data_IF_082230889517
#
_entry.id   IF_082230889517
#
_cell.length_a   1.000
_cell.length_b   1.000
_cell.length_c   1.000
_cell.angle_alpha   90.00
_cell.angle_beta   90.00
_cell.angle_gamma   90.00
#
_symmetry.space_group_name_H-M   'P 1'
#
loop_
_entity.id
_entity.type
_entity.pdbx_description
1 polymer ?
#
# COMPACT_ATOMS: atom_id res chain seq x y z
N UNK A 1 18.87 -7.77 10.44
CA UNK A 1 19.18 -9.23 10.92
C UNK A 1 19.34 -8.80 13.05
N UNK A 2 20.51 -7.83 13.17
CA UNK A 2 20.72 -7.23 14.51
C UNK A 2 19.80 -6.73 15.22
N UNK A 3 18.69 -5.80 14.77
CA UNK A 3 17.90 -5.22 15.51
C UNK A 3 16.70 -6.12 15.66
N UNK A 4 16.33 -6.59 14.53
CA UNK A 4 15.01 -7.76 14.38
C UNK A 4 15.25 -9.43 15.81
N UNK A 5 16.84 -9.65 16.00
CA UNK A 5 17.46 -10.50 16.59
C UNK A 5 16.99 -10.22 18.37
N UNK A 6 17.23 -8.63 18.14
CA UNK A 6 17.26 -7.90 19.97
C UNK A 6 15.31 -7.45 20.36
N UNK A 7 14.61 -7.59 18.95
CA UNK A 7 13.33 -7.22 19.25
C UNK A 7 12.50 -8.95 19.56
N UNK A 8 13.26 -10.04 18.73
CA UNK A 8 12.81 -11.43 19.21
C UNK A 8 13.40 -11.72 20.86
N UNK A 9 14.33 -11.33 20.83
CA UNK A 9 14.93 -11.43 22.14
C UNK A 9 13.99 -10.64 23.41
N UNK A 10 14.07 -9.96 23.23
CA UNK A 10 12.82 -9.25 24.31
C UNK A 10 11.64 -9.81 24.09
N UNK A 11 11.21 -10.24 23.48
CA UNK A 11 9.64 -11.26 23.23
C UNK A 11 9.78 -12.35 23.86
N UNK A 12 11.21 -12.89 23.59
CA UNK A 12 11.27 -14.44 24.36
C UNK A 12 11.46 -14.16 25.99
N UNK A 13 11.72 -13.00 26.28
CA UNK A 13 12.12 -13.19 28.03
C UNK A 13 11.01 -12.13 28.42
N UNK A 14 10.16 -11.57 27.79
CA UNK A 14 8.82 -11.43 28.35
C UNK A 14 8.08 -12.27 29.04
N UNK A 15 7.04 -11.72 30.36
CA UNK A 15 6.44 -12.69 31.08
C UNK A 15 5.07 -12.15 31.03
N UNK A 16 4.03 -13.19 31.82
CA UNK A 16 3.09 -13.01 31.99
C UNK A 16 2.59 -11.72 32.43
N UNK A 17 3.08 -10.85 33.18
CA UNK A 17 2.96 -9.26 33.89
C UNK A 17 3.49 -8.82 32.94
N UNK A 18 4.05 -8.82 31.45
CA UNK A 18 4.79 -8.01 30.72
C UNK A 18 3.21 -7.75 29.76
N UNK A 19 3.26 -6.05 29.53
CA UNK A 19 3.08 -5.25 28.28
C UNK A 19 4.19 -5.10 26.88
N UNK A 20 4.01 -6.29 25.88
CA UNK A 20 4.86 -5.96 25.06
C UNK A 20 4.16 -4.68 24.05
N UNK A 21 4.68 -4.10 23.83
CA UNK A 21 4.18 -2.62 22.93
C UNK A 21 4.47 -2.71 21.08
N UNK A 22 4.21 -2.99 20.30
CA UNK A 22 4.77 -3.45 19.00
C UNK A 22 4.02 -1.92 18.14
N UNK A 23 4.79 -1.41 17.80
CA UNK A 23 4.63 -0.17 17.02
C UNK A 23 4.80 -0.62 15.12
N UNK A 24 3.87 -0.70 14.36
CA UNK A 24 4.02 -1.04 13.43
C UNK A 24 3.59 -0.43 11.99
N UNK A 25 4.43 0.15 10.75
CA UNK A 25 4.53 1.15 9.81
C UNK A 25 4.75 0.32 8.79
N UNK A 26 4.46 1.20 7.83
CA UNK A 26 5.16 0.77 6.24
C UNK A 26 6.25 0.11 5.93
N UNK A 27 7.18 -0.63 5.55
CA UNK A 27 8.39 -1.11 5.37
C UNK A 27 8.93 -2.12 6.24
N UNK A 28 8.54 -2.42 7.40
CA UNK A 28 8.25 -2.88 8.58
C UNK A 28 9.18 -4.61 8.04
N UNK A 29 8.34 -5.22 7.15
CA UNK A 29 8.78 -6.16 6.17
C UNK A 29 9.90 -6.06 5.71
N UNK A 30 10.50 -5.55 5.25
CA UNK A 30 11.80 -5.32 4.51
C UNK A 30 12.88 -5.25 5.64
N UNK A 31 12.12 -4.22 6.47
CA UNK A 31 13.37 -3.39 7.67
C UNK A 31 13.76 -5.10 8.68
N UNK A 32 12.52 -5.86 9.32
CA UNK A 32 12.87 -6.83 10.32
C UNK A 32 13.47 -8.01 9.49
N UNK A 33 14.40 -8.24 8.49
CA UNK A 33 14.46 -9.76 8.42
C UNK A 33 14.90 -10.22 9.91
N UNK A 34 14.26 -11.97 9.33
CA UNK A 34 14.69 -12.74 10.53
C UNK A 34 14.29 -13.93 10.05
N UNK A 35 15.32 -15.04 9.52
CA UNK A 35 15.16 -16.34 8.68
C UNK A 35 14.92 -17.12 9.78
N UNK A 36 14.48 -18.22 9.41
CA UNK A 36 13.81 -19.27 10.30
C UNK A 36 15.37 -20.05 10.63
N UNK A 37 15.45 -21.00 11.88
CA UNK A 37 16.32 -21.82 12.13
C UNK A 37 16.63 -21.99 11.20
N UNK A 38 18.48 -22.11 10.93
CA UNK A 38 18.98 -23.19 9.49
C UNK A 38 18.61 -22.48 8.54
N UNK A 39 18.49 -20.95 8.14
CA UNK A 39 18.26 -20.14 6.93
C UNK A 39 19.45 -19.31 6.90
N UNK A 40 19.47 -18.38 6.14
CA UNK A 40 20.40 -17.47 6.05
C UNK A 40 19.36 -16.10 5.56
N UNK A 41 20.04 -15.13 5.61
CA UNK A 41 19.48 -14.03 4.66
C UNK A 41 19.32 -14.32 2.98
N UNK A 42 20.64 -14.50 2.82
CA UNK A 42 20.98 -15.06 1.52
C UNK A 42 19.90 -15.79 0.73
N UNK A 43 19.76 -17.10 1.64
CA UNK A 43 18.95 -17.44 1.55
C UNK A 43 16.95 -17.20 0.80
N UNK A 44 16.32 -16.38 1.90
CA UNK A 44 15.35 -15.43 1.93
C UNK A 44 15.59 -14.67 0.37
N UNK A 45 16.52 -14.06 0.43
CA UNK A 45 16.96 -12.88 -0.86
C UNK A 45 16.22 -13.72 -2.09
N UNK A 46 17.30 -14.29 -2.18
CA UNK A 46 17.18 -15.91 -3.03
C UNK A 46 15.99 -16.12 -3.98
N UNK A 47 15.12 -16.67 -2.40
CA UNK A 47 13.95 -17.24 -2.89
C UNK A 47 12.93 -16.11 -3.25
N UNK A 48 13.10 -14.54 -2.62
CA UNK A 48 11.85 -13.56 -2.57
C UNK A 48 12.35 -13.29 -4.07
N UNK A 49 13.88 -13.35 -4.86
CA UNK A 49 14.00 -12.57 -6.20
C UNK A 49 13.12 -14.06 -7.14
N UNK A 50 13.60 -15.03 -6.65
CA UNK A 50 12.68 -16.02 -7.37
C UNK A 50 11.11 -16.35 -7.88
N UNK A 51 10.65 -15.88 -6.75
CA UNK A 51 9.13 -15.65 -6.59
C UNK A 51 8.73 -14.43 -7.46
N UNK A 52 9.61 -13.20 -7.16
CA UNK A 52 9.40 -12.24 -8.32
C UNK A 52 9.34 -12.35 -9.84
N UNK A 53 10.48 -12.84 -9.69
CA UNK A 53 10.55 -13.05 -11.35
C UNK A 53 9.64 -14.08 -12.19
N UNK A 54 8.83 -14.62 -11.48
CA UNK A 54 8.08 -15.77 -12.15
C UNK A 54 7.00 -14.80 -11.77
N UNK A 55 6.66 -13.86 -11.60
CA UNK A 55 5.51 -12.97 -11.22
C UNK A 55 4.50 -13.54 -10.12
N UNK A 56 4.93 -14.30 -9.21
CA UNK A 56 4.47 -14.49 -7.78
C UNK A 56 3.48 -13.38 -7.39
N UNK A 57 2.17 -13.59 -7.13
CA UNK A 57 1.18 -12.61 -6.43
C UNK A 57 1.75 -12.11 -5.01
N UNK A 58 1.82 -11.19 -4.28
CA UNK A 58 2.19 -10.63 -2.79
C UNK A 58 1.54 -11.25 -2.16
N UNK A 59 0.30 -12.13 -2.47
CA UNK A 59 -0.26 -12.87 -1.53
C UNK A 59 0.70 -14.45 -1.17
N UNK A 60 0.84 -14.81 -2.65
CA UNK A 60 1.49 -16.25 -2.49
C UNK A 60 3.06 -15.80 -2.22
N UNK A 61 3.66 -14.48 -2.42
CA UNK A 61 4.99 -14.31 -1.91
C UNK A 61 5.16 -14.31 -0.39
N UNK A 62 3.96 -13.50 0.25
CA UNK A 62 4.07 -13.20 1.72
C UNK A 62 4.00 -15.04 2.37
N UNK A 63 2.92 -15.72 1.74
CA UNK A 63 2.91 -17.33 2.31
C UNK A 63 4.38 -17.97 2.21
N UNK A 64 4.84 -18.03 1.76
CA UNK A 64 6.72 -18.58 1.38
C UNK A 64 7.09 -17.58 2.66
N UNK A 65 7.43 -16.58 2.22
CA UNK A 65 7.79 -15.78 2.96
C UNK A 65 7.61 -15.45 4.67
N UNK A 66 6.24 -15.49 5.22
CA UNK A 66 5.85 -15.77 6.51
C UNK A 66 6.59 -17.36 6.98
N UNK A 67 6.03 -18.34 6.32
CA UNK A 67 6.97 -19.66 6.97
C UNK A 67 8.79 -19.75 6.76
N UNK A 68 9.38 -19.15 6.09
CA UNK A 68 11.01 -18.58 5.97
C UNK A 68 11.07 -17.40 7.44
N UNK A 69 9.84 -17.11 7.97
CA UNK A 69 10.33 -15.96 8.91
C UNK A 69 10.45 -16.81 10.67
N UNK A 70 11.66 -16.25 11.26
CA UNK A 70 10.83 -15.97 12.44
C UNK A 70 10.32 -15.16 13.21
N UNK A 71 9.78 -14.49 12.71
CA UNK A 71 9.43 -12.51 12.96
C UNK A 71 7.88 -12.73 12.27
N UNK A 72 7.68 -12.88 11.27
CA UNK A 72 6.20 -12.63 10.47
C UNK A 72 5.40 -13.67 11.06
N UNK A 73 3.94 -13.40 10.55
CA UNK A 73 3.02 -14.47 10.38
C UNK A 73 2.86 -15.16 11.75
N UNK A 74 2.58 -14.01 12.53
CA UNK A 74 2.39 -14.46 13.85
C UNK A 74 3.25 -14.89 14.93
N UNK A 75 4.72 -15.18 14.46
CA UNK A 75 5.92 -15.53 14.99
C UNK A 75 6.39 -14.89 16.21
N UNK A 76 6.54 -13.23 15.90
CA UNK A 76 6.78 -12.38 16.92
C UNK A 76 5.58 -12.49 18.35
N UNK A 77 4.28 -12.54 17.92
CA UNK A 77 3.17 -13.17 18.97
C UNK A 77 3.95 -14.67 19.70
N UNK A 78 4.17 -15.69 18.93
CA UNK A 78 4.25 -16.89 19.50
C UNK A 78 6.12 -16.22 20.20
N UNK A 79 6.73 -15.94 20.09
CA UNK A 79 7.84 -15.54 20.86
C UNK A 79 7.89 -14.57 22.19
N UNK A 80 6.27 -13.93 22.33
CA UNK A 80 5.98 -13.11 23.49
C UNK A 80 5.35 -14.85 24.75
N UNK A 81 5.36 -15.02 23.84
CA UNK A 81 4.44 -16.78 24.83
C UNK A 81 3.84 -16.35 25.62
N UNK A 82 3.34 -15.96 27.17
CA UNK A 82 2.15 -15.81 27.69
C UNK A 82 2.03 -14.19 28.22
N UNK A 83 3.37 -13.29 27.54
CA UNK A 83 3.34 -11.88 27.54
C UNK A 83 1.83 -11.07 26.78
N UNK A 84 1.52 -10.28 27.27
CA UNK A 84 0.01 -9.19 26.60
C UNK A 84 1.09 -8.66 25.43
N UNK A 85 0.05 -8.88 23.80
CA UNK A 85 0.75 -7.88 23.64
C UNK A 85 -0.11 -7.17 22.48
N UNK A 86 0.25 -5.31 22.77
CA UNK A 86 -0.42 -4.72 22.08
C UNK A 86 0.52 -4.03 21.09
N UNK A 87 -0.36 -4.33 19.51
CA UNK A 87 0.33 -3.99 18.50
C UNK A 87 -0.27 -2.47 17.96
N UNK A 88 0.34 -1.65 17.68
CA UNK A 88 -0.67 -0.17 16.99
C UNK A 88 0.30 0.12 15.88
N UNK A 89 -0.71 -0.03 14.61
CA UNK A 89 -0.50 -0.48 13.27
C UNK A 89 -0.80 0.88 12.01
N UNK A 90 -0.15 1.38 11.66
CA UNK A 90 -0.17 2.00 10.37
C UNK A 90 -0.78 1.78 9.18
N UNK A 91 -1.74 1.27 9.20
CA UNK A 91 -1.62 0.75 7.55
C UNK A 91 -1.62 1.45 6.49
N UNK A 92 -0.74 0.61 5.72
CA UNK A 92 -0.63 1.29 4.16
C UNK A 92 -0.74 0.10 3.33
N UNK A 93 -1.99 -0.64 3.89
CA UNK A 93 -2.18 -1.69 2.54
C UNK A 93 -3.52 -1.67 2.31
N UNK A 94 -4.42 -1.54 1.10
CA UNK A 94 -5.91 -1.99 0.72
C UNK A 94 -6.17 -2.80 1.71
N UNK A 95 -7.51 -2.09 1.98
CA UNK A 95 -8.26 -3.49 3.08
C UNK A 95 -7.89 -3.59 4.39
N UNK A 96 -6.56 -3.53 4.47
CA UNK A 96 -6.12 -3.20 6.11
C UNK A 96 -6.01 -4.71 6.49
N UNK A 97 -5.37 -5.55 6.01
CA UNK A 97 -5.61 -6.77 6.20
C UNK A 97 -4.30 -7.27 7.03
N UNK A 98 -4.73 -7.54 8.58
CA UNK A 98 -3.51 -7.48 9.48
C UNK A 98 -2.40 -9.00 9.56
N UNK A 99 -2.60 -9.64 8.67
CA UNK A 99 -1.49 -10.68 7.98
C UNK A 99 -1.04 -10.11 6.79
N UNK A 100 -1.11 -8.98 6.16
CA UNK A 100 -0.56 -8.55 5.39
C UNK A 100 0.49 -7.75 5.75
N UNK A 101 0.05 -6.45 6.14
CA UNK A 101 0.63 -5.12 7.36
C UNK A 101 1.91 -6.37 8.21
N UNK A 102 2.88 -5.39 7.34
CA UNK A 102 4.07 -5.58 7.72
C UNK A 102 4.67 -7.46 8.17
N UNK A 103 3.82 -8.13 6.99
CA UNK A 103 3.58 -9.39 6.66
C UNK A 103 2.98 -10.08 8.11
N UNK A 104 2.43 -10.04 9.04
CA UNK A 104 1.96 -10.21 10.34
C UNK A 104 2.69 -10.35 11.22
N UNK A 105 3.48 -9.57 12.00
CA UNK A 105 4.51 -10.68 13.24
C UNK A 105 3.32 -10.89 14.43
N UNK A 106 2.55 -10.07 14.15
CA UNK A 106 0.95 -10.30 15.16
C UNK A 106 -0.31 -10.63 15.05
N UNK A 107 -0.18 -11.35 13.74
CA UNK A 107 -2.08 -11.38 13.49
C UNK A 107 -1.47 -13.23 13.19
N UNK A 108 -2.50 -13.81 13.15
CA UNK A 108 -2.94 -15.41 12.61
C UNK A 108 -2.08 -15.39 11.06
N UNK A 109 -1.92 -16.17 10.43
CA UNK A 109 -1.21 -16.59 9.16
C UNK A 109 -2.56 -18.10 8.72
N UNK A 110 -3.33 -17.79 8.05
CA UNK A 110 -4.36 -18.53 7.04
C UNK A 110 -3.26 -19.67 6.33
N UNK A 111 -1.98 -19.16 6.11
CA UNK A 111 -1.32 -20.12 5.22
C UNK A 111 -0.59 -21.21 5.32
N UNK A 112 -0.27 -22.05 4.90
CA UNK A 112 0.21 -23.29 5.41
C UNK A 112 1.74 -23.99 4.24
N UNK A 113 2.42 -24.69 4.97
CA UNK A 113 3.43 -25.34 4.24
C UNK A 113 3.10 -26.60 3.00
N UNK A 114 2.19 -26.29 2.78
CA UNK A 114 1.23 -27.23 2.13
C UNK A 114 1.16 -26.05 0.70
N UNK A 115 0.63 -24.39 0.98
CA UNK A 115 0.39 -23.75 0.50
C UNK A 115 1.62 -23.00 -0.25
N UNK A 116 2.39 -23.20 0.66
CA UNK A 116 3.89 -22.73 -0.23
C UNK A 116 4.67 -24.43 -1.22
N UNK A 117 4.45 -24.96 -0.29
CA UNK A 117 4.56 -26.54 -1.63
C UNK A 117 3.54 -26.16 -3.60
N UNK A 118 2.27 -25.74 -2.93
CA UNK A 118 1.89 -25.82 -4.39
C UNK A 118 2.55 -24.37 -5.02
N UNK A 119 2.61 -23.09 -4.45
CA UNK A 119 2.62 -22.11 -4.97
C UNK A 119 4.28 -22.35 -5.81
N UNK A 120 5.41 -23.29 -5.09
CA UNK A 120 6.24 -23.72 -5.87
C UNK A 120 5.97 -24.15 -6.83
N UNK A 121 5.43 -25.47 -6.47
CA UNK A 121 5.60 -26.48 -7.65
C UNK A 121 4.96 -25.87 -9.38
N UNK A 122 3.72 -24.94 -8.82
CA UNK A 122 2.81 -24.15 -9.92
C UNK A 122 4.33 -23.85 -11.08
N UNK A 123 5.10 -22.55 -9.90
CA UNK A 123 5.82 -22.17 -10.42
C UNK A 123 7.54 -22.89 -11.26
N UNK A 124 7.59 -23.85 -10.93
CA UNK A 124 8.49 -25.12 -10.85
C UNK A 124 9.82 -24.48 -10.27
N UNK A 125 9.87 -23.90 -9.22
CA UNK A 125 10.58 -23.28 -8.34
C UNK A 125 11.59 -24.30 -7.87
N UNK A 126 11.06 -25.53 -7.63
CA UNK A 126 11.65 -26.55 -6.19
C UNK A 126 13.05 -26.60 -6.69
N UNK A 127 13.68 -26.55 -7.97
CA UNK A 127 15.19 -27.21 -8.48
C UNK A 127 15.90 -26.07 -8.23
N UNK A 128 15.39 -24.56 -8.04
CA UNK A 128 15.67 -23.20 -8.39
C UNK A 128 15.89 -22.83 -6.71
N UNK A 129 15.87 -23.28 -5.72
CA UNK A 129 15.52 -23.10 -4.42
C UNK A 129 16.91 -23.24 -3.69
N UNK A 130 17.25 -22.62 -3.15
CA UNK A 130 18.52 -22.88 -1.76
C UNK A 130 18.74 -24.42 -1.03
N UNK A 131 19.49 -25.21 -1.16
CA UNK A 131 18.81 -26.40 -0.65
C UNK A 131 18.58 -26.36 0.58
N UNK A 132 19.12 -25.08 1.55
CA UNK A 132 18.63 -24.99 3.15
C UNK A 132 17.09 -24.96 3.20
N UNK A 133 16.06 -23.85 2.31
CA UNK A 133 15.14 -23.87 1.93
C UNK A 133 13.98 -24.93 1.80
N UNK A 134 14.47 -25.71 0.74
CA UNK A 134 14.48 -27.20 0.45
C UNK A 134 13.88 -27.66 1.70
N UNK A 135 14.79 -28.17 2.44
CA UNK A 135 15.26 -28.69 3.66
C UNK A 135 14.19 -28.29 4.35
N UNK A 136 14.14 -27.01 4.92
CA UNK A 136 12.93 -26.69 6.00
C UNK A 136 11.92 -27.10 5.45
N UNK A 137 10.82 -26.50 4.42
CA UNK A 137 9.97 -26.43 3.63
C UNK A 137 9.09 -27.90 3.82
N UNK A 138 10.61 -28.92 3.21
CA UNK A 138 10.37 -30.65 3.51
C UNK A 138 10.03 -30.92 4.81
N UNK A 139 10.78 -30.38 6.10
CA UNK A 139 10.70 -30.35 7.50
C UNK A 139 9.20 -29.73 7.69
N UNK A 140 9.12 -28.67 7.25
CA UNK A 140 7.42 -28.29 7.77
C UNK A 140 6.28 -29.28 7.36
N UNK A 141 6.54 -29.80 6.12
CA UNK A 141 5.79 -30.72 5.47
C UNK A 141 5.29 -32.09 6.08
N UNK A 142 6.67 -32.13 6.61
CA UNK A 142 6.73 -33.32 7.68
C UNK A 142 6.24 -33.10 9.07
N UNK A 143 5.81 -31.77 9.52
CA UNK A 143 5.56 -31.59 10.78
C UNK A 143 6.57 -31.12 11.49
N UNK A 144 7.96 -31.49 11.40
CA UNK A 144 9.32 -31.59 11.89
C UNK A 144 10.04 -29.98 12.69
N UNK A 145 9.21 -29.23 11.08
CA UNK A 145 9.75 -27.54 11.58
C UNK A 145 7.85 -27.16 11.73
N UNK A 146 7.87 -26.08 13.19
CA UNK A 146 6.77 -25.47 13.23
C UNK A 146 5.82 -24.72 12.11
N UNK A 147 4.49 -25.20 12.16
CA UNK A 147 3.62 -24.23 11.37
C UNK A 147 3.44 -22.73 11.84
N UNK A 148 3.01 -21.59 10.95
CA UNK A 148 3.02 -20.43 11.59
C UNK A 148 1.27 -20.78 12.07
N UNK A 149 1.66 -19.84 13.28
CA UNK A 149 0.32 -19.58 14.70
C UNK A 149 -0.79 -19.33 13.64
N UNK A 150 -2.03 -20.12 13.48
CA UNK A 150 -2.68 -20.31 12.72
C UNK A 150 -4.13 -19.53 13.51
N UNK A 151 -5.33 -19.16 12.44
CA UNK A 151 -6.31 -18.37 12.94
C UNK A 151 -6.90 -19.27 14.28
N UNK A 152 -7.42 -19.09 15.36
CA UNK A 152 -7.89 -19.53 16.54
C UNK A 152 -7.19 -20.39 17.25
N UNK A 153 -5.72 -19.88 17.18
CA UNK A 153 -4.76 -20.17 18.28
C UNK A 153 -4.62 -19.13 19.55
N UNK A 154 -5.42 -20.16 20.67
CA UNK A 154 -5.17 -19.95 21.91
C UNK A 154 -3.59 -18.84 22.08
N UNK A 155 -3.41 -18.32 21.47
CA UNK A 155 -1.88 -17.24 21.85
C UNK A 155 -2.12 -16.50 21.70
N UNK A 156 -3.54 -15.75 20.69
CA UNK A 156 -3.97 -14.63 20.52
C UNK A 156 -5.16 -14.30 21.07
N UNK A 157 -5.36 -15.07 21.73
CA UNK A 157 -5.77 -14.64 23.14
C UNK A 157 -5.47 -13.36 24.01
N UNK A 158 -4.25 -12.98 23.60
CA UNK A 158 -3.67 -12.08 24.77
C UNK A 158 -2.83 -10.66 23.33
N UNK A 159 -3.05 -10.75 22.35
CA UNK A 159 -2.93 -10.21 21.23
C UNK A 159 -4.08 -9.40 21.12
N UNK A 160 -3.62 -7.71 21.05
CA UNK A 160 -4.33 -6.80 20.11
C UNK A 160 -3.74 -5.85 19.17
N UNK A 161 -4.49 -5.81 18.11
CA UNK A 161 -3.87 -5.51 16.85
C UNK A 161 -4.95 -4.18 16.98
N UNK A 162 -4.53 -2.52 16.85
CA UNK A 162 -4.96 -1.57 16.91
C UNK A 162 -4.58 -1.23 14.96
N UNK A 163 -5.48 -0.57 14.66
CA UNK A 163 -5.64 0.24 13.64
C UNK A 163 -5.63 1.42 13.79
N UNK A 164 -4.11 2.33 13.95
CA UNK A 164 -4.25 3.60 14.80
C UNK A 164 -4.51 4.69 13.66
N UNK A 165 -4.28 4.45 11.88
CA UNK A 165 -4.18 5.51 10.96
C UNK A 165 -4.64 4.20 9.71
N UNK A 166 -5.94 4.74 9.19
CA UNK A 166 -6.15 3.70 7.51
C UNK A 166 -6.07 5.02 6.90
N UNK A 167 -6.30 4.27 5.52
CA UNK A 167 -6.71 5.12 4.39
C UNK A 167 -8.19 5.92 4.61
N UNK A 168 -9.40 4.96 5.38
CA UNK A 168 -10.17 4.94 5.27
C UNK A 168 -10.63 6.30 6.61
N UNK A 169 -9.55 6.29 7.51
CA UNK A 169 -9.59 7.16 8.45
C UNK A 169 -9.24 8.56 7.41
N UNK A 170 -8.29 8.77 7.14
CA UNK A 170 -7.70 9.94 6.36
C UNK A 170 -9.20 10.35 5.00
N UNK A 171 -9.68 9.89 4.39
CA UNK A 171 -10.89 9.72 3.93
C UNK A 171 -12.22 10.92 4.85
N UNK A 172 -12.01 9.96 5.99
CA UNK A 172 -13.24 10.52 6.74
C UNK A 172 -12.70 11.88 7.18
N UNK A 173 -11.78 12.68 7.29
CA UNK A 173 -11.04 13.17 7.85
C UNK A 173 -11.21 14.48 6.16
N UNK A 174 -10.62 14.16 5.27
CA UNK A 174 -11.04 14.79 4.33
C UNK A 174 -12.23 15.04 4.05
N UNK A 175 -13.62 14.30 4.35
CA UNK A 175 -14.93 14.20 4.19
C UNK A 175 -15.17 15.84 5.28
N UNK A 176 -14.66 15.40 6.66
CA UNK A 176 -15.32 16.70 7.61
C UNK A 176 -14.40 18.04 7.07
N UNK A 177 -13.34 18.05 6.19
CA UNK A 177 -12.72 19.31 5.96
C UNK A 177 -13.65 19.66 5.13
N UNK A 178 -13.88 18.79 3.95
CA UNK A 178 -14.89 19.20 2.96
C UNK A 178 -16.17 20.19 3.17
N UNK A 179 -16.50 19.66 4.47
CA UNK A 179 -18.13 19.57 4.67
C UNK A 179 -17.82 20.80 5.52
N UNK A 180 -16.77 21.79 5.95
CA UNK A 180 -16.74 23.30 7.02
C UNK A 180 -16.38 24.02 6.13
N UNK A 181 -16.10 23.57 4.84
CA UNK A 181 -15.93 24.49 3.45
C UNK A 181 -17.58 24.63 2.63
N UNK A 182 -18.08 24.15 3.40
CA UNK A 182 -19.41 23.84 2.63
C UNK A 182 -19.57 22.98 1.31
N UNK A 183 -18.40 22.11 1.42
CA UNK A 183 -18.93 21.30 0.13
C UNK A 183 -19.95 19.91 0.73
N UNK A 184 -20.66 19.04 -0.06
CA UNK A 184 -20.73 18.05 0.54
C UNK A 184 -20.34 16.57 0.15
N UNK A 185 -19.84 15.92 0.98
CA UNK A 185 -18.29 15.25 0.90
C UNK A 185 -19.18 13.65 0.27
N UNK A 186 -18.61 12.70 -0.31
CA UNK A 186 -19.15 11.63 -1.30
C UNK A 186 -18.34 10.79 -0.79
N UNK A 187 -17.67 10.09 -0.30
CA UNK A 187 -16.49 8.80 -0.27
C UNK A 187 -17.32 7.83 -1.47
N UNK A 188 -15.89 7.47 -2.68
CA UNK A 188 -16.51 6.73 -4.04
C UNK A 188 -16.34 5.49 -3.52
N UNK A 189 -14.91 5.31 -2.94
CA UNK A 189 -14.26 4.24 -2.28
C UNK A 189 -13.05 4.31 -1.91
N UNK A 190 -12.21 3.16 -0.68
CA UNK A 190 -11.21 3.79 0.20
C UNK A 190 -10.54 2.20 -0.80
N UNK A 191 -10.67 1.69 -1.89
CA UNK A 191 -10.04 0.37 -2.57
C UNK A 191 -9.82 0.28 -3.57
N UNK A 192 -9.38 1.80 -4.11
CA UNK A 192 -8.88 2.32 -5.25
C UNK A 192 -7.86 1.76 -5.64
N UNK A 193 -8.04 0.93 -6.74
CA UNK A 193 -6.72 -0.09 -7.18
C UNK A 193 -6.53 -0.04 -8.53
N UNK A 194 -5.82 -0.68 -9.65
CA UNK A 194 -5.46 -1.00 -10.65
C UNK A 194 -4.55 0.59 -11.45
N UNK A 195 -4.65 0.75 -13.07
CA UNK A 195 -3.76 1.15 -13.65
C UNK A 195 -3.85 2.83 -13.35
N UNK A 196 -3.31 4.14 -13.19
CA UNK A 196 -3.44 4.97 -12.40
C UNK A 196 -4.17 5.96 -13.39
N UNK A 197 -3.68 5.90 -14.45
CA UNK A 197 -3.92 7.04 -15.87
C UNK A 197 -5.54 6.80 -16.09
N UNK A 198 -5.92 5.31 -15.69
CA UNK A 198 -7.24 5.09 -16.13
C UNK A 198 -8.34 5.25 -14.89
N UNK A 199 -7.78 4.99 -14.17
CA UNK A 199 -8.63 5.20 -12.81
C UNK A 199 -8.94 6.85 -12.56
N UNK A 200 -7.52 7.86 -13.09
CA UNK A 200 -8.15 9.27 -13.12
C UNK A 200 -8.89 9.72 -13.91
N UNK A 201 -9.31 8.91 -15.50
CA UNK A 201 -9.99 9.01 -16.65
C UNK A 201 -11.65 8.86 -15.71
N UNK A 202 -11.61 7.55 -14.92
CA UNK A 202 -13.07 7.40 -14.43
C UNK A 202 -13.31 8.29 -13.37
N UNK A 203 -12.70 8.92 -12.63
CA UNK A 203 -12.85 9.84 -11.20
C UNK A 203 -12.89 11.22 -11.95
N UNK A 204 -12.06 11.80 -12.84
CA UNK A 204 -12.71 12.71 -13.52
C UNK A 204 -13.71 12.84 -14.65
N UNK A 205 -13.99 11.57 -15.38
CA UNK A 205 -15.43 11.47 -15.79
C UNK A 205 -16.68 11.30 -14.88
N UNK A 206 -16.65 10.75 -13.20
CA UNK A 206 -17.43 10.95 -12.75
C UNK A 206 -17.91 12.51 -12.24
N UNK A 207 -16.95 12.96 -12.02
CA UNK A 207 -16.81 14.26 -11.29
C UNK A 207 -17.58 15.56 -12.55
N UNK A 208 -16.99 15.13 -14.02
CA UNK A 208 -18.08 15.72 -15.07
C UNK A 208 -19.28 15.33 -14.94
N UNK A 209 -19.65 14.30 -15.17
CA UNK A 209 -21.17 14.31 -15.19
C UNK A 209 -21.77 14.50 -13.79
N UNK A 210 -20.76 15.00 -13.16
CA UNK A 210 -21.55 15.26 -11.74
C UNK A 210 -21.97 16.30 -11.69
N UNK A 211 -21.07 17.63 -12.43
CA UNK A 211 -21.23 18.98 -12.70
C UNK A 211 -22.09 19.29 -14.07
N UNK A 212 -22.63 18.37 -14.95
CA UNK A 212 -23.09 18.55 -15.44
C UNK A 212 -24.85 18.12 -15.23
N UNK A 213 -25.06 17.64 -14.38
CA UNK A 213 -26.18 17.12 -13.60
C UNK A 213 -26.88 18.33 -13.43
N UNK A 214 -28.34 17.89 -14.04
CA UNK A 214 -29.10 18.92 -13.78
C UNK A 214 -29.57 19.29 -12.09
N UNK A 215 -29.06 20.20 -11.63
CA UNK A 215 -29.27 20.72 -9.90
C UNK A 215 -30.04 21.38 -9.47
N UNK A 216 -31.09 21.15 -8.73
CA UNK A 216 -31.59 22.20 -7.82
C UNK A 216 -30.03 22.80 -6.50
N UNK A 217 -30.20 24.10 -6.88
CA UNK A 217 -28.50 25.26 -6.52
C UNK A 217 -28.15 24.60 -5.53
N UNK A 218 -27.05 24.44 -4.94
CA UNK A 218 -26.83 23.62 -3.36
C UNK A 218 -25.35 23.40 -3.05
N UNK A 219 -25.12 23.27 -2.21
CA UNK A 219 -23.64 22.79 -1.84
C UNK A 219 -22.73 22.39 -3.02
N UNK A 220 -21.64 23.03 -3.47
CA UNK A 220 -20.58 21.87 -4.36
C UNK A 220 -20.29 20.48 -3.74
N UNK A 221 -19.68 19.59 -4.63
CA UNK A 221 -19.48 18.27 -3.98
C UNK A 221 -18.02 18.07 -3.92
N UNK A 222 -17.61 17.40 -2.91
CA UNK A 222 -16.26 17.13 -2.59
C UNK A 222 -16.37 15.42 -3.04
N UNK A 223 -15.66 14.86 -3.89
CA UNK A 223 -15.82 13.12 -4.36
C UNK A 223 -14.59 12.96 -3.73
N UNK A 224 -14.39 11.97 -2.95
CA UNK A 224 -12.91 11.08 -2.67
C UNK A 224 -13.04 10.01 -2.87
N UNK A 225 -11.75 9.42 -2.97
CA UNK A 225 -11.07 8.44 -3.29
C UNK A 225 -9.72 7.94 -2.58
N UNK A 226 -9.29 6.64 -1.88
CA UNK A 226 -8.43 6.40 -1.28
C UNK A 226 -8.23 5.57 -2.04
N UNK A 227 -6.87 4.79 -2.02
CA UNK A 227 -6.05 3.03 -1.98
C UNK A 227 -4.88 3.46 -2.89
N UNK A 228 -4.39 2.71 -3.58
CA UNK A 228 -3.39 2.54 -3.99
C UNK A 228 -3.28 2.15 -5.76
N UNK A 229 -2.94 2.75 -6.35
CA UNK A 229 -2.66 2.59 -7.47
C UNK A 229 -1.25 2.13 -8.28
N UNK A 230 -1.21 1.46 -9.33
CA UNK A 230 0.25 1.10 -10.30
C UNK A 230 0.40 1.78 -11.77
N UNK A 231 1.67 1.67 -12.17
CA UNK A 231 1.78 2.89 -13.33
C UNK A 231 2.57 1.52 -13.78
N UNK A 232 2.08 1.03 -15.49
CA UNK A 232 2.70 0.42 -16.03
C UNK A 232 3.54 1.03 -17.22
N UNK A 233 5.20 1.16 -16.59
CA UNK A 233 6.73 2.33 -17.20
C UNK A 233 6.46 1.44 -18.35
N UNK A 234 5.98 2.53 -19.23
CA UNK A 234 6.52 1.92 -21.29
C UNK A 234 7.85 3.01 -21.43
N UNK A 235 7.97 4.39 -20.87
CA UNK A 235 8.71 5.26 -21.13
C UNK A 235 10.14 5.37 -20.27
N UNK A 236 10.68 6.82 -20.24
CA UNK A 236 12.24 6.96 -19.64
C UNK A 236 11.62 7.76 -18.88
N UNK A 237 10.36 8.42 -18.77
CA UNK A 237 10.16 10.10 -17.85
C UNK A 237 10.33 9.44 -16.37
N UNK A 238 10.14 10.91 -15.79
CA UNK A 238 9.89 11.11 -14.15
C UNK A 238 8.50 11.36 -14.31
N UNK A 239 8.12 10.51 -12.96
CA UNK A 239 6.87 10.88 -12.05
C UNK A 239 6.13 9.41 -11.45
N UNK A 240 5.67 9.84 -10.62
CA UNK A 240 4.62 8.66 -9.94
C UNK A 240 3.32 8.26 -10.25
N UNK A 241 2.80 7.62 -9.38
CA UNK A 241 1.02 7.01 -9.64
C UNK A 241 0.31 8.17 -9.99
N UNK A 242 0.70 8.89 -8.64
CA UNK A 242 -0.38 10.03 -8.30
C UNK A 242 -0.31 11.74 -9.06
N UNK A 243 0.88 11.67 -9.58
CA UNK A 243 1.81 12.54 -10.79
C UNK A 243 0.91 11.99 -11.89
N UNK A 244 0.84 10.71 -12.47
CA UNK A 244 0.01 10.25 -13.69
C UNK A 244 -1.18 10.60 -13.52
N UNK A 245 -1.86 10.21 -12.36
CA UNK A 245 -3.43 10.46 -12.08
C UNK A 245 -4.05 12.19 -12.30
N UNK A 246 -2.93 12.72 -12.11
CA UNK A 246 -3.16 14.88 -12.11
C UNK A 246 -2.94 14.67 -13.55
N UNK A 247 -2.20 13.79 -14.38
CA UNK A 247 -1.80 14.54 -15.44
C UNK A 247 -2.99 13.55 -16.20
N UNK A 248 -3.76 13.14 -16.33
CA UNK A 248 -4.32 12.09 -16.79
C UNK A 248 -5.92 12.37 -16.48
N UNK A 249 -5.94 12.73 -15.61
CA UNK A 249 -7.63 13.90 -15.23
C UNK A 249 -7.73 15.00 -15.80
N UNK A 250 -6.28 15.86 -15.89
CA UNK A 250 -6.33 17.28 -16.19
C UNK A 250 -6.31 17.36 -18.03
N UNK A 251 -6.24 16.09 -18.41
CA UNK A 251 -6.63 15.52 -20.06
C UNK A 251 -7.71 15.85 -20.32
N UNK A 252 -8.85 14.89 -19.27
CA UNK A 252 -9.80 15.08 -19.57
C UNK A 252 -10.78 16.15 -18.65
N UNK A 253 -10.24 16.86 -17.94
CA UNK A 253 -10.65 18.40 -16.96
C UNK A 253 -10.64 19.65 -18.52
N UNK A 254 -9.97 19.56 -19.48
CA UNK A 254 -9.78 20.35 -19.95
C UNK A 254 -11.00 20.88 -20.21
N UNK A 255 -10.73 22.62 -20.33
CA UNK A 255 -12.38 23.31 -20.15
C UNK A 255 -13.58 22.67 -19.68
N UNK A 256 -13.10 22.43 -18.27
CA UNK A 256 -14.49 22.00 -17.71
C UNK A 256 -14.17 22.80 -16.24
N UNK A 257 -14.20 24.05 -16.29
CA UNK A 257 -14.18 25.44 -14.95
C UNK A 257 -14.89 25.06 -13.57
N UNK A 258 -15.85 24.27 -13.14
CA UNK A 258 -16.54 23.55 -12.10
C UNK A 258 -15.92 22.42 -11.44
N UNK A 259 -14.79 21.85 -12.31
CA UNK A 259 -14.17 20.63 -11.42
C UNK A 259 -12.69 20.53 -11.62
N UNK A 260 -12.27 20.73 -10.11
CA UNK A 260 -10.56 20.61 -9.71
C UNK A 260 -10.50 19.33 -9.21
N UNK A 261 -8.91 18.61 -9.27
CA UNK A 261 -8.49 17.58 -8.74
C UNK A 261 -7.26 17.66 -7.92
N UNK A 262 -7.14 16.82 -7.29
CA UNK A 262 -6.23 16.46 -6.62
C UNK A 262 -5.86 15.24 -6.21
N UNK A 263 -4.39 14.60 -6.83
CA UNK A 263 -4.20 13.23 -6.89
C UNK A 263 -2.91 13.34 -5.58
N UNK A 264 -2.60 12.71 -4.49
CA UNK A 264 -1.20 13.00 -3.47
C UNK A 264 -1.41 11.83 -3.19
N UNK A 265 0.02 10.84 -2.80
CA UNK A 265 0.64 10.14 -1.32
C UNK A 265 0.54 10.98 -0.55
N UNK A 266 -0.05 10.23 0.81
CA UNK A 266 -0.11 10.40 2.08
C UNK A 266 1.39 11.11 2.46
N UNK A 267 2.24 10.27 2.31
CA UNK A 267 3.52 9.92 2.63
C UNK A 267 4.37 11.68 2.01
N UNK A 268 3.76 12.39 1.37
CA UNK A 268 4.59 13.25 0.79
C UNK A 268 5.50 12.92 -0.42
N UNK A 269 5.58 11.86 -0.82
CA UNK A 269 6.51 11.18 -1.99
C UNK A 269 5.75 10.90 -3.23
N UNK A 270 6.12 10.89 -4.48
CA UNK A 270 5.67 10.22 -5.28
C UNK A 270 6.44 9.51 -6.52
N UNK A 271 6.94 8.01 -6.49
CA UNK A 271 8.01 7.74 -7.46
C UNK A 271 9.40 8.00 -6.93
N UNK A 272 10.18 8.14 -8.12
CA UNK A 272 10.92 8.92 -8.01
C UNK A 272 11.63 10.24 -8.11
N UNK A 273 10.55 10.48 -7.49
CA UNK A 273 10.30 12.79 -7.19
C UNK A 273 10.32 13.39 -5.76
N UNK A 274 10.21 14.56 -5.79
CA UNK A 274 10.39 15.64 -4.54
C UNK A 274 8.88 15.91 -4.45
N UNK A 275 7.94 15.70 -5.23
CA UNK A 275 6.30 15.78 -5.23
C UNK A 275 5.67 14.58 -4.70
N UNK A 276 4.71 14.98 -3.62
CA UNK A 276 4.06 14.06 -3.41
C UNK A 276 2.49 13.71 -4.06
N UNK A 277 2.40 14.64 -5.64
CA UNK A 277 1.65 14.14 -6.44
C UNK A 277 1.32 15.73 -7.01
N UNK A 278 -0.14 15.64 -7.57
CA UNK A 278 -0.41 17.04 -8.57
C UNK A 278 -1.80 17.46 -8.41
N UNK A 279 -1.88 18.47 -8.90
CA UNK A 279 -3.32 19.38 -9.24
C UNK A 279 -3.91 18.96 -11.04
N UNK A 280 -5.07 18.52 -11.00
CA UNK A 280 -5.75 19.01 -12.30
C UNK A 280 -6.97 20.28 -12.35
N UNK A 281 -6.67 21.12 -13.05
CA UNK A 281 -7.91 21.79 -13.78
C UNK A 281 -7.98 21.70 -14.78
N UNK A 282 -9.00 22.77 -15.25
CA UNK A 282 -9.43 23.16 -16.43
C UNK A 282 -8.51 23.86 -17.34
N UNK A 283 -7.22 24.26 -17.29
CA UNK A 283 -6.25 25.36 -17.52
C UNK A 283 -4.91 24.45 -18.03
N UNK A 284 -5.08 23.49 -17.18
CA UNK A 284 -3.31 22.50 -16.90
C UNK A 284 -2.94 22.18 -17.91
N UNK A 285 -3.43 21.59 -18.86
CA UNK A 285 -3.52 21.48 -20.29
C UNK A 285 -2.68 22.29 -21.12
N UNK A 286 -3.64 23.45 -21.03
CA UNK A 286 -2.65 24.40 -21.59
C UNK A 286 -1.67 25.20 -21.63
N UNK A 287 -1.35 25.21 -20.11
CA UNK A 287 -0.07 25.62 -19.49
C UNK A 287 0.89 24.61 -19.40
N UNK A 288 0.97 23.18 -19.68
CA UNK A 288 1.34 22.04 -20.58
C UNK A 288 2.17 22.06 -21.79
N UNK A 289 1.25 23.47 -22.72
CA UNK A 289 2.03 23.05 -23.75
C UNK A 289 1.15 22.75 -24.76
N UNK A 290 -0.29 22.33 -24.46
CA UNK A 290 -1.01 21.92 -25.29
C UNK A 290 -1.72 20.25 -25.00
N UNK A 291 -2.48 19.75 -25.76
CA UNK A 291 -3.56 18.38 -25.26
C UNK A 291 -2.02 17.61 -25.86
N UNK A 292 -1.92 17.93 -27.09
CA UNK A 292 -0.75 16.75 -28.00
C UNK A 292 0.56 16.53 -27.16
N UNK A 293 1.11 17.62 -26.43
CA UNK A 293 2.17 17.54 -25.61
C UNK A 293 2.20 17.25 -24.45
N UNK A 294 1.19 17.49 -23.50
CA UNK A 294 0.58 16.91 -22.63
C UNK A 294 0.29 14.95 -22.61
N UNK A 295 -0.37 14.42 -23.57
CA UNK A 295 -0.43 13.21 -24.12
C UNK A 295 1.23 12.87 -24.23
N UNK A 296 2.26 13.70 -25.02
CA UNK A 296 3.06 12.85 -25.12
C UNK A 296 3.89 12.80 -23.89
N UNK A 297 4.04 13.13 -23.08
CA UNK A 297 4.92 13.20 -21.89
C UNK A 297 3.91 12.26 -21.11
N UNK A 298 2.62 12.12 -20.91
CA UNK A 298 1.92 11.10 -20.19
C UNK A 298 1.95 9.52 -21.06
N UNK A 299 2.47 9.37 -22.38
CA UNK A 299 3.15 8.28 -22.91
C UNK A 299 4.22 7.56 -22.61
N UNK A 300 5.08 8.88 -22.12
CA UNK A 300 6.62 8.46 -21.58
C UNK A 300 6.68 8.57 -20.81
N UNK A 301 5.65 8.42 -19.47
CA UNK A 301 5.49 8.46 -17.83
C UNK A 301 6.26 9.49 -17.60
N UNK A 302 6.29 10.82 -17.99
CA UNK A 302 6.77 11.83 -17.77
C UNK A 302 5.97 13.12 -17.30
N UNK A 303 5.13 12.74 -16.10
CA UNK A 303 4.08 13.19 -15.20
C UNK A 303 4.62 14.87 -14.32
N UNK A 304 6.06 14.03 -14.03
CA UNK A 304 6.57 15.14 -13.37
C UNK A 304 6.93 16.07 -14.07
N UNK A 305 7.51 16.31 -15.00
CA UNK A 305 8.05 17.06 -16.08
C UNK A 305 6.49 18.34 -16.54
N UNK A 306 5.61 17.39 -16.67
CA UNK A 306 4.36 17.93 -17.52
C UNK A 306 3.67 18.83 -16.68
N UNK A 307 3.69 18.82 -15.30
CA UNK A 307 3.14 19.16 -13.99
C UNK A 307 3.42 20.29 -13.45
N UNK A 308 4.93 20.18 -13.51
CA UNK A 308 6.31 21.16 -13.61
C UNK A 308 5.73 22.35 -14.38
N UNK A 309 5.66 22.18 -15.80
CA UNK A 309 5.45 23.26 -16.87
C UNK A 309 4.21 23.58 -16.42
N UNK A 310 2.72 23.45 -15.94
CA UNK A 310 2.13 23.95 -15.57
C UNK A 310 1.88 24.44 -14.15
N UNK A 311 2.52 24.38 -13.06
CA UNK A 311 2.83 24.65 -12.27
C UNK A 311 1.74 24.24 -10.86
N UNK A 312 1.57 22.45 -11.43
CA UNK A 312 0.49 21.73 -11.07
C UNK A 312 0.92 20.57 -10.00
N UNK A 313 2.84 20.59 -9.56
CA UNK A 313 3.04 19.61 -8.44
C UNK A 313 2.48 20.30 -7.54
N UNK A 314 2.01 18.87 -6.36
CA UNK A 314 2.07 19.56 -5.04
C UNK A 314 3.22 18.48 -3.96
N UNK A 315 4.30 19.85 -3.86
CA UNK A 315 5.65 19.70 -2.84
C UNK A 315 4.83 19.64 -1.49
N UNK A 316 4.70 19.13 -0.93
CA UNK A 316 4.78 18.65 0.58
C UNK A 316 5.82 18.85 1.78
N UNK A 317 7.27 17.64 0.85
CA UNK A 317 8.12 17.39 1.80
C UNK A 317 7.52 15.53 2.81
N UNK A 318 8.38 15.05 3.15
CA UNK A 318 8.45 14.35 4.05
C UNK A 318 6.80 14.10 5.41
N UNK A 319 5.85 13.99 5.15
CA UNK A 319 4.58 13.87 5.87
C UNK A 319 5.01 12.96 7.59
N UNK A 320 5.46 12.15 7.60
CA UNK A 320 6.34 11.27 8.61
C UNK A 320 4.48 10.10 9.10
N UNK A 321 4.57 9.92 7.90
CA UNK A 321 2.99 8.65 7.63
C UNK A 321 2.99 8.62 6.45
N UNK A 322 2.44 7.14 6.45
CA UNK A 322 1.62 6.36 5.23
C UNK A 322 -0.06 5.68 5.42
N UNK A 323 -0.33 6.07 4.42
CA UNK A 323 -1.63 5.36 4.54
C UNK A 323 -2.31 5.44 3.27
N UNK A 324 -1.71 5.25 2.13
CA UNK A 324 -1.82 5.05 0.88
C UNK A 324 -1.92 5.94 -0.09
N UNK A 325 -2.86 6.75 -0.96
CA UNK A 325 -3.34 7.62 -1.97
C UNK A 325 -4.36 8.13 -1.64
N UNK A 326 -4.42 9.75 -1.91
CA UNK A 326 -5.39 10.20 -1.49
C UNK A 326 -6.19 10.90 -3.10
N UNK A 327 -7.31 10.61 -3.69
CA UNK A 327 -7.67 11.46 -4.99
C UNK A 327 -9.35 12.32 -4.12
N UNK A 328 -9.10 13.70 -4.60
CA UNK A 328 -9.81 14.71 -4.01
C UNK A 328 -10.54 15.49 -5.17
N UNK A 329 -11.58 15.04 -5.34
CA UNK A 329 -12.31 16.07 -6.58
C UNK A 329 -12.94 17.06 -6.32
N UNK A 330 -13.42 18.43 -6.58
CA UNK A 330 -14.30 19.56 -6.19
C UNK A 330 -14.97 19.57 -7.35
N UNK A 331 -15.62 19.41 -7.09
CA UNK A 331 -17.33 19.69 -8.21
C UNK A 331 -18.07 20.68 -7.64
N UNK A 332 -18.09 22.20 -8.14
CA UNK A 332 -18.91 23.74 -8.13
C UNK A 332 -20.49 23.18 -8.51
N UNK A 333 -21.12 23.33 -8.15
CA UNK A 333 -22.76 23.58 -8.52
C UNK A 333 -22.72 25.52 -8.87
N UNK A 334 -23.51 25.55 -9.99
CA UNK A 334 -24.23 26.60 -10.01
C UNK A 334 -24.80 27.20 -9.20
#
# INVERSE_FOLDING_TARGET
MRATGRMLEMARTSTERDLLICLLTGGASALTPAPAPGLSLADLRQTTQLLLDCGATIHELNAVRKHLSAFSGGQLARAAGRATVLSVIVSDVVGDPLDVIASGPTAPDASSFDDCREILERFGLESRLPSAVRDYLRAGLAGRAPETPKPGDPLFGRVRNILAATNRQALDAAARAAEARGYAPCVLTDHLTGEARQKAVELATEARRRAEAPGQGGKGLCLLAGGETTVTIQGRGRGGRNQEMALAAALELEGQPRVCALFAGTDGTDGPTDAAGGFAFSDSVARMGGREAARALLAENNSNAALALSGDLLITGPTRTNVMDLAVLLVDRP
#
